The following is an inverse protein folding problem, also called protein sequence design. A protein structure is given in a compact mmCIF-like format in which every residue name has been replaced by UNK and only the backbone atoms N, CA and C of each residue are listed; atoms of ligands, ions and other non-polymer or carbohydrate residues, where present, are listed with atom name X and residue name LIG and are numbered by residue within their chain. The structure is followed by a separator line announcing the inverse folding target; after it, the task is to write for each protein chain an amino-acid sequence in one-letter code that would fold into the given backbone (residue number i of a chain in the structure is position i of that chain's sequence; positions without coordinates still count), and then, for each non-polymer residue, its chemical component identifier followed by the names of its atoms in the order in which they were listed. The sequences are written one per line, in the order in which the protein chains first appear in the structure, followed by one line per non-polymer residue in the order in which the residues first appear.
data_IF_140680299751
#
_entry.id   IF_140680299751
#
_cell.length_a   1.000
_cell.length_b   1.000
_cell.length_c   1.000
_cell.angle_alpha   90.00
_cell.angle_beta   90.00
_cell.angle_gamma   90.00
#
_symmetry.space_group_name_H-M   'P 1'
#
loop_
_entity.id
_entity.type
_entity.pdbx_description
1 polymer ?
#
# COMPACT_ATOMS: atom_id res chain seq x y z
N UNK A 1 -23.77 26.80 -42.82
CA UNK A 1 -23.54 25.83 -42.44
C UNK A 1 -22.36 25.58 -41.86
N UNK A 2 -21.18 25.14 -42.88
CA UNK A 2 -20.00 25.11 -42.27
C UNK A 2 -19.11 25.62 -41.34
N UNK A 3 -19.54 26.75 -41.52
CA UNK A 3 -19.23 28.14 -40.64
C UNK A 3 -19.56 28.35 -38.95
N UNK A 4 -20.77 27.84 -39.10
CA UNK A 4 -21.26 28.10 -37.75
C UNK A 4 -20.64 26.14 -37.44
N UNK A 5 -20.64 24.97 -37.68
CA UNK A 5 -20.52 24.12 -37.27
C UNK A 5 -18.79 24.29 -37.08
N UNK A 6 -17.70 24.92 -37.77
CA UNK A 6 -16.86 25.22 -37.07
C UNK A 6 -16.37 26.36 -36.04
N UNK A 7 -17.07 26.79 -35.92
CA UNK A 7 -17.01 27.97 -34.86
C UNK A 7 -17.14 27.09 -33.94
N UNK A 8 -18.52 26.36 -33.97
CA UNK A 8 -18.93 25.75 -32.49
C UNK A 8 -17.79 24.62 -32.20
N UNK A 9 -17.21 23.76 -33.26
CA UNK A 9 -16.07 23.33 -32.88
C UNK A 9 -14.66 23.60 -32.09
N UNK A 10 -14.65 24.95 -32.41
CA UNK A 10 -13.29 25.84 -32.15
C UNK A 10 -13.17 26.02 -30.83
N UNK A 11 -14.51 26.53 -30.46
CA UNK A 11 -15.38 26.72 -28.60
C UNK A 11 -15.08 25.83 -27.82
N UNK A 12 -16.01 24.63 -28.35
CA UNK A 12 -15.99 23.30 -27.72
C UNK A 12 -14.70 22.53 -27.59
N UNK A 13 -14.09 22.60 -28.27
CA UNK A 13 -12.68 21.66 -28.10
C UNK A 13 -11.99 22.04 -27.12
N UNK A 14 -11.33 23.42 -26.69
CA UNK A 14 -11.00 23.66 -25.39
C UNK A 14 -11.72 23.44 -24.57
N UNK A 15 -12.59 23.92 -24.44
CA UNK A 15 -13.75 23.34 -23.07
C UNK A 15 -13.62 22.35 -22.98
N UNK A 16 -13.86 21.44 -23.66
CA UNK A 16 -13.41 19.67 -23.32
C UNK A 16 -12.33 19.33 -22.92
N UNK A 17 -11.17 19.82 -23.44
CA UNK A 17 -9.68 19.55 -23.20
C UNK A 17 -9.29 20.07 -21.45
N UNK A 18 -10.15 21.11 -21.31
CA UNK A 18 -9.56 21.68 -19.86
C UNK A 18 -10.65 20.74 -18.90
N UNK A 19 -11.98 20.28 -18.96
CA UNK A 19 -12.70 19.21 -18.61
C UNK A 19 -12.19 17.81 -18.19
N UNK A 20 -11.87 17.29 -19.21
CA UNK A 20 -10.64 15.84 -19.09
C UNK A 20 -9.58 16.20 -18.26
N UNK A 21 -8.52 17.41 -18.49
CA UNK A 21 -7.56 17.83 -17.56
C UNK A 21 -7.63 17.85 -16.12
N UNK A 22 -9.14 18.29 -16.00
CA UNK A 22 -9.59 18.55 -14.86
C UNK A 22 -10.09 17.32 -13.81
N UNK A 23 -11.03 16.48 -14.58
CA UNK A 23 -10.99 15.13 -14.52
C UNK A 23 -10.06 14.00 -14.14
N UNK A 24 -8.97 13.85 -14.90
CA UNK A 24 -7.49 13.45 -14.72
C UNK A 24 -6.76 13.70 -13.59
N UNK A 25 -7.13 15.21 -12.87
CA UNK A 25 -6.22 15.70 -11.49
C UNK A 25 -7.15 15.13 -10.25
N UNK A 26 -8.59 15.31 -10.89
CA UNK A 26 -9.38 14.40 -9.57
C UNK A 26 -9.06 13.42 -9.29
N UNK A 27 -9.21 12.55 -10.14
CA UNK A 27 -8.77 10.99 -10.34
C UNK A 27 -7.79 10.91 -9.25
N UNK A 28 -6.76 11.29 -9.63
CA UNK A 28 -5.28 11.31 -9.43
C UNK A 28 -4.96 11.67 -7.90
N UNK A 29 -5.88 12.89 -7.39
CA UNK A 29 -5.85 13.21 -6.02
C UNK A 29 -7.16 12.02 -5.31
N UNK A 30 -7.31 11.47 -5.97
CA UNK A 30 -8.66 10.27 -4.93
C UNK A 30 -7.77 9.00 -4.47
N UNK A 31 -6.95 8.98 -6.05
CA UNK A 31 -5.78 7.41 -5.84
C UNK A 31 -4.90 7.69 -5.16
N UNK A 32 -4.52 9.15 -4.82
CA UNK A 32 -3.37 9.43 -3.88
C UNK A 32 -4.08 9.30 -2.39
N UNK A 33 -4.93 10.11 -2.32
CA UNK A 33 -5.60 10.25 -1.29
C UNK A 33 -5.90 8.15 -0.33
N UNK A 34 -6.63 7.67 -0.84
CA UNK A 34 -6.71 6.27 -1.14
C UNK A 34 -5.75 5.59 -1.21
N UNK A 35 -4.52 5.69 -1.73
CA UNK A 35 -3.11 5.03 -1.22
C UNK A 35 -2.74 5.06 0.15
N UNK A 36 -2.34 6.78 0.81
CA UNK A 36 -2.30 6.85 1.48
C UNK A 36 -3.19 6.23 2.77
N UNK A 37 -4.37 6.33 2.61
CA UNK A 37 -5.37 5.67 3.49
C UNK A 37 -5.01 4.42 3.79
N UNK A 38 -4.89 3.42 2.46
CA UNK A 38 -3.91 1.71 2.77
C UNK A 38 -3.11 1.74 3.61
N UNK A 39 -2.22 2.19 3.33
CA UNK A 39 -0.90 2.32 3.62
C UNK A 39 -0.94 2.54 5.13
N UNK A 40 -1.92 3.44 6.04
CA UNK A 40 -1.87 3.48 6.96
C UNK A 40 -2.65 2.45 8.06
N UNK A 41 -3.51 2.09 6.82
CA UNK A 41 -4.47 0.62 7.51
C UNK A 41 -2.98 -0.35 7.46
N UNK A 42 -2.69 -0.81 6.72
CA UNK A 42 -1.65 -1.66 6.37
C UNK A 42 -0.75 -1.62 7.62
N UNK A 43 -0.07 -0.19 7.94
CA UNK A 43 0.61 0.02 9.24
C UNK A 43 0.06 0.00 10.80
N UNK A 44 -1.22 0.12 10.83
CA UNK A 44 -1.60 -0.13 11.94
C UNK A 44 -1.88 -1.78 11.89
N UNK A 45 -2.19 -2.68 10.91
CA UNK A 45 -2.34 -3.87 11.31
C UNK A 45 -0.81 -4.60 11.61
N UNK A 46 0.27 -4.12 10.66
CA UNK A 46 1.53 -4.66 10.96
C UNK A 46 1.82 -4.44 12.23
N UNK A 47 1.91 -3.51 12.80
CA UNK A 47 2.10 -3.15 14.47
C UNK A 47 1.11 -3.55 15.04
N UNK A 48 0.20 -4.25 15.24
CA UNK A 48 -0.44 -5.30 15.49
C UNK A 48 -0.31 -6.61 15.81
N UNK A 49 -0.28 -6.57 14.47
CA UNK A 49 0.64 -8.20 14.42
C UNK A 49 1.88 -8.37 15.15
N UNK A 50 2.83 -7.53 15.02
CA UNK A 50 3.94 -7.16 15.60
C UNK A 50 4.18 -7.56 17.03
N UNK A 51 3.42 -6.77 17.59
CA UNK A 51 3.31 -6.69 19.20
C UNK A 51 2.74 -8.04 19.61
N UNK A 52 1.65 -8.54 19.18
CA UNK A 52 1.19 -9.88 19.04
C UNK A 52 2.19 -10.61 19.04
N UNK A 53 2.58 -11.28 18.23
CA UNK A 53 3.79 -12.13 17.83
C UNK A 53 5.02 -11.84 19.03
N UNK A 54 5.25 -10.55 18.75
CA UNK A 54 6.46 -10.64 19.90
C UNK A 54 6.03 -11.10 21.60
N UNK A 55 5.02 -10.58 21.43
CA UNK A 55 4.64 -11.20 23.39
C UNK A 55 4.45 -12.58 23.37
N UNK A 56 3.90 -13.10 22.41
CA UNK A 56 3.76 -14.50 22.03
C UNK A 56 5.35 -15.39 22.17
N UNK A 57 6.52 -14.91 21.74
CA UNK A 57 7.53 -15.51 21.34
C UNK A 57 7.61 -15.91 19.78
N UNK A 58 6.39 -16.16 19.17
CA UNK A 58 6.66 -17.06 18.00
C UNK A 58 5.45 -16.58 17.16
N UNK A 59 5.78 -16.75 15.57
CA UNK A 59 4.85 -16.60 14.67
C UNK A 59 4.99 -17.69 13.58
N UNK A 60 3.23 -18.51 13.69
CA UNK A 60 2.80 -19.23 12.53
C UNK A 60 3.29 -18.85 11.41
N UNK A 61 3.61 -19.64 10.34
CA UNK A 61 3.87 -20.05 8.97
C UNK A 61 2.94 -19.29 8.27
N UNK A 62 1.78 -19.50 8.04
CA UNK A 62 0.63 -18.34 7.77
C UNK A 62 0.85 -17.06 7.93
N UNK A 63 0.72 -16.70 9.48
CA UNK A 63 0.90 -15.65 9.99
C UNK A 63 2.11 -14.91 9.45
N UNK A 64 2.97 -15.11 9.15
CA UNK A 64 4.39 -14.36 9.10
C UNK A 64 4.25 -14.37 7.34
N UNK A 65 3.76 -15.25 6.63
CA UNK A 65 3.39 -14.84 5.50
C UNK A 65 2.63 -13.90 4.96
N UNK A 66 1.38 -13.74 5.80
CA UNK A 66 0.76 -12.79 5.68
C UNK A 66 1.31 -11.60 6.00
N UNK A 67 1.60 -11.44 7.10
CA UNK A 67 3.17 -10.13 7.30
C UNK A 67 3.87 -9.60 6.62
N UNK A 68 4.58 -10.69 5.76
CA UNK A 68 5.53 -10.38 4.01
C UNK A 68 4.75 -9.61 2.97
N UNK A 69 3.62 -10.48 3.03
CA UNK A 69 2.78 -9.52 1.81
C UNK A 69 2.46 -8.64 1.91
N UNK A 70 1.73 -7.98 3.42
CA UNK A 70 1.60 -6.70 4.36
C UNK A 70 2.57 -5.81 3.85
N UNK A 71 4.01 -5.82 4.50
CA UNK A 71 4.85 -5.56 4.07
C UNK A 71 5.35 -4.78 2.74
N UNK A 72 5.16 -5.78 1.77
CA UNK A 72 5.74 -5.51 0.60
C UNK A 72 4.24 -4.60 0.34
N UNK A 73 3.34 -4.67 0.17
CA UNK A 73 1.92 -4.02 -0.14
C UNK A 73 2.60 -2.46 0.47
N UNK A 74 3.06 -2.52 1.41
CA UNK A 74 3.11 -1.04 1.85
C UNK A 74 4.12 -0.09 2.24
N UNK A 75 5.72 -1.15 1.11
CA UNK A 75 6.72 -0.70 0.72
C UNK A 75 6.16 -0.18 -0.51
N UNK A 76 5.72 -1.12 -1.41
CA UNK A 76 5.12 -0.66 -2.87
C UNK A 76 4.23 0.54 -2.68
N UNK A 77 3.80 1.39 -1.39
CA UNK A 77 2.90 2.37 -1.73
C UNK A 77 3.69 3.57 -0.78
N UNK A 78 5.34 3.12 -0.61
CA UNK A 78 5.66 4.23 -0.17
C UNK A 78 6.12 4.82 1.29
N UNK A 79 5.85 3.26 2.08
CA UNK A 79 6.18 3.20 3.33
C UNK A 79 7.37 3.51 4.13
N UNK A 80 7.70 4.00 5.21
CA UNK A 80 8.91 4.36 5.75
C UNK A 80 9.55 2.88 6.44
N UNK A 81 10.90 3.32 7.07
CA UNK A 81 11.49 2.82 7.67
C UNK A 81 11.04 2.25 8.90
N UNK A 82 10.58 2.19 9.94
CA UNK A 82 9.79 2.16 10.92
C UNK A 82 9.41 0.60 10.62
N UNK A 83 8.41 0.49 9.83
CA UNK A 83 7.93 -0.69 9.26
C UNK A 83 8.81 -1.88 9.17
N UNK A 84 10.35 -1.26 8.31
CA UNK A 84 10.91 -2.09 7.78
C UNK A 84 11.41 -3.04 9.07
N UNK A 85 11.91 -2.01 10.24
CA UNK A 85 12.50 -2.36 11.45
C UNK A 85 11.85 -3.43 11.92
N UNK A 86 10.42 -3.36 11.96
CA UNK A 86 9.37 -4.12 12.95
C UNK A 86 9.49 -5.63 11.96
N UNK A 87 9.90 -5.82 10.54
CA UNK A 87 9.79 -6.11 9.47
C UNK A 87 10.82 -7.31 9.71
N UNK A 88 11.65 -6.68 10.01
CA UNK A 88 13.46 -7.33 10.24
C UNK A 88 13.30 -8.06 11.76
N UNK A 89 12.99 -7.83 12.66
CA UNK A 89 11.82 -8.27 14.23
C UNK A 89 11.63 -9.68 14.22
N UNK A 90 10.35 -9.39 13.27
CA UNK A 90 9.76 -10.71 13.19
C UNK A 90 10.16 -11.67 12.04
N UNK A 91 10.87 -11.68 11.37
CA UNK A 91 11.71 -12.42 10.41
C UNK A 91 12.91 -13.34 11.41
N UNK A 92 13.59 -12.32 12.12
CA UNK A 92 14.05 -12.63 13.10
C UNK A 92 13.36 -13.88 14.35
N UNK A 93 12.23 -13.49 14.55
CA UNK A 93 11.46 -14.24 15.45
C UNK A 93 11.00 -15.71 14.78
N UNK A 94 10.84 -15.71 13.41
CA UNK A 94 10.20 -16.84 12.73
C UNK A 94 11.72 -17.48 12.52
N UNK A 95 12.52 -17.30 12.58
CA UNK A 95 14.02 -17.87 12.15
C UNK A 95 14.27 -18.87 13.35
N UNK A 96 14.00 -17.78 14.56
CA UNK A 96 14.43 -18.55 15.97
C UNK A 96 13.44 -19.70 16.20
N UNK A 97 12.22 -19.66 16.00
CA UNK A 97 11.45 -20.58 16.10
C UNK A 97 11.67 -21.88 15.25
N UNK A 98 12.00 -21.39 13.88
CA UNK A 98 12.36 -22.75 12.91
C UNK A 98 13.71 -23.62 13.79
N UNK A 99 14.12 -22.89 14.20
CA UNK A 99 15.93 -23.40 14.45
C UNK A 99 15.51 -24.00 15.88
N UNK A 100 14.52 -23.68 17.01
CA UNK A 100 13.86 -24.65 17.74
C UNK A 100 13.61 -25.89 17.58
N UNK A 101 12.45 -25.70 16.41
CA UNK A 101 11.99 -27.05 16.04
C UNK A 101 12.97 -28.09 15.73
N UNK A 102 13.87 -27.49 14.70
CA UNK A 102 14.79 -28.74 14.14
C UNK A 102 16.05 -28.97 14.96
N UNK A 103 16.04 -28.22 16.25
CA UNK A 103 16.78 -28.79 17.52
C UNK A 103 16.21 -30.01 17.73
N UNK A 104 14.76 -30.04 18.36
CA UNK A 104 14.65 -30.79 19.08
C UNK A 104 13.98 -32.24 18.41
N UNK A 105 14.03 -32.33 17.25
CA UNK A 105 14.38 -33.51 16.27
C UNK A 105 15.81 -34.16 16.56
#
# INVERSE_FOLDING_TARGET
MNEVIMQTYTIALPILLGYIVWLLKRQKRDRDANSTGTMLLLRVQMIEYHDKYMRLGYIPSYAYQNFCEMYKAYHDLGGNGMITKMFEEIKELHIRKGKENNDEE
#
